data_IF_058468719122
#
_entry.id   IF_058468719122
#
_cell.length_a   1.000
_cell.length_b   1.000
_cell.length_c   1.000
_cell.angle_alpha   90.00
_cell.angle_beta   90.00
_cell.angle_gamma   90.00
#
_symmetry.space_group_name_H-M   'P 1'
#
loop_
_entity.id
_entity.type
_entity.pdbx_description
1 polymer ?
#
# COMPACT_ATOMS: atom_id res chain seq x y z
N UNK A 1 17.47 -8.62 -12.09
CA UNK A 1 16.73 -7.38 -11.67
C UNK A 1 16.83 -7.30 -9.73
N UNK A 2 17.55 -7.19 -8.86
CA UNK A 2 17.12 -6.44 -8.01
C UNK A 2 15.57 -5.82 -7.76
N UNK A 3 15.32 -6.45 -6.57
CA UNK A 3 13.86 -5.45 -6.49
C UNK A 3 14.91 -4.01 -5.85
N UNK A 4 13.99 -2.83 -6.19
CA UNK A 4 14.54 -1.39 -5.57
C UNK A 4 13.93 -0.91 -5.80
N UNK A 5 14.05 0.76 -5.17
CA UNK A 5 12.94 2.23 -4.93
C UNK A 5 11.80 1.67 -4.66
N UNK A 6 11.19 2.67 -4.29
CA UNK A 6 9.65 2.86 -4.47
C UNK A 6 8.42 2.30 -5.38
N UNK A 7 7.59 2.32 -4.81
CA UNK A 7 6.36 1.32 -5.71
C UNK A 7 5.34 2.79 -6.35
N UNK A 8 5.34 3.35 -5.44
CA UNK A 8 4.45 5.01 -5.36
C UNK A 8 5.42 5.97 -5.59
N UNK A 9 4.78 7.18 -5.78
CA UNK A 9 5.05 8.14 -5.71
C UNK A 9 4.30 8.89 -4.40
N UNK A 10 5.02 10.15 -4.14
CA UNK A 10 4.51 10.93 -3.16
C UNK A 10 3.09 11.70 -3.42
N UNK A 11 3.25 12.09 -4.95
CA UNK A 11 1.83 12.78 -5.51
C UNK A 11 0.51 11.47 -5.37
N UNK A 12 0.89 10.46 -5.88
CA UNK A 12 -0.30 9.33 -5.83
C UNK A 12 -0.08 9.05 -4.06
N UNK A 13 0.85 8.94 -3.38
CA UNK A 13 0.14 9.01 -1.93
C UNK A 13 -0.82 9.90 -1.78
N UNK A 14 -0.59 11.05 -2.02
CA UNK A 14 -1.68 12.27 -1.89
C UNK A 14 -2.62 12.44 -2.47
N UNK A 15 -2.92 11.76 -3.20
CA UNK A 15 -3.84 11.52 -4.09
C UNK A 15 -5.06 10.35 -3.37
N UNK A 16 -4.11 9.09 -3.16
CA UNK A 16 -5.07 8.18 -1.89
C UNK A 16 -5.30 8.58 -0.88
N UNK A 17 -4.57 9.05 -0.14
CA UNK A 17 -4.78 9.60 1.39
C UNK A 17 -5.45 11.25 1.75
N UNK A 18 -4.78 11.79 0.57
CA UNK A 18 -5.26 13.36 0.90
C UNK A 18 -6.47 13.62 0.17
N UNK A 19 -6.32 13.02 -0.64
CA UNK A 19 -7.59 13.51 -1.72
C UNK A 19 -7.45 14.67 -2.12
N UNK A 20 -6.30 14.47 -3.16
CA UNK A 20 -5.47 15.27 -4.06
C UNK A 20 -5.20 16.22 -3.30
N UNK A 21 -5.20 16.80 -2.02
CA UNK A 21 -4.20 18.07 -1.04
C UNK A 21 -2.54 17.89 -1.86
N UNK A 22 -2.26 18.78 -2.72
CA UNK A 22 -1.09 18.76 -2.95
C UNK A 22 -0.29 18.93 -2.02
N UNK A 23 1.31 18.13 -1.46
CA UNK A 23 2.21 18.42 -0.84
C UNK A 23 3.24 19.58 -1.70
N UNK A 24 2.20 20.62 -1.78
CA UNK A 24 3.00 22.27 -1.42
C UNK A 24 4.09 22.27 -0.77
N UNK A 25 4.87 21.79 0.52
CA UNK A 25 5.48 22.11 1.10
C UNK A 25 6.52 20.65 1.04
N UNK A 26 7.73 20.58 0.15
CA UNK A 26 8.82 20.17 -0.38
C UNK A 26 9.25 19.27 0.27
N UNK A 27 9.37 19.58 1.96
CA UNK A 27 9.55 19.46 3.29
C UNK A 27 8.49 17.90 3.06
N UNK A 28 7.72 18.11 2.81
CA UNK A 28 6.50 17.20 3.43
C UNK A 28 6.44 16.24 2.46
N UNK A 29 6.73 16.34 0.74
CA UNK A 29 6.79 15.62 -0.44
C UNK A 29 8.16 14.71 0.11
N UNK A 30 9.24 15.20 0.48
CA UNK A 30 10.47 14.34 0.41
C UNK A 30 10.24 13.43 2.05
N UNK A 31 9.48 13.69 3.00
CA UNK A 31 9.29 12.83 3.91
C UNK A 31 8.14 11.39 3.78
N UNK A 32 7.15 12.00 2.45
CA UNK A 32 6.83 10.83 2.15
C UNK A 32 7.31 9.95 0.87
N UNK A 33 8.27 10.61 0.21
CA UNK A 33 8.41 9.95 -0.74
C UNK A 33 9.99 8.80 0.13
N UNK A 34 10.74 9.53 1.18
CA UNK A 34 11.39 8.82 2.24
C UNK A 34 10.72 7.24 2.57
N UNK A 35 9.45 8.01 3.58
CA UNK A 35 8.54 6.74 3.64
C UNK A 35 8.24 5.77 2.82
N UNK A 36 7.97 5.72 1.75
CA UNK A 36 7.42 5.24 0.55
C UNK A 36 8.81 4.25 0.16
N UNK A 37 10.14 4.40 0.23
CA UNK A 37 11.16 3.93 0.09
C UNK A 37 12.03 3.26 1.01
N UNK A 38 11.58 3.46 2.02
CA UNK A 38 11.73 2.91 3.65
C UNK A 38 10.70 1.61 3.63
N UNK A 39 9.65 2.08 3.41
CA UNK A 39 8.79 0.68 3.39
C UNK A 39 8.42 -0.10 2.13
N UNK A 40 9.47 -0.31 0.92
CA UNK A 40 8.78 -0.84 0.34
C UNK A 40 10.12 -1.95 0.06
N UNK A 41 10.85 -1.75 1.01
CA UNK A 41 11.78 -2.59 1.57
C UNK A 41 11.00 -3.87 1.75
N UNK A 42 10.24 -3.70 2.64
CA UNK A 42 9.09 -4.80 3.07
C UNK A 42 8.84 -6.05 1.81
N UNK A 43 8.28 -4.83 1.01
CA UNK A 43 7.44 -5.60 -0.28
C UNK A 43 8.77 -6.64 -1.01
N UNK A 44 9.90 -5.55 -0.89
CA UNK A 44 10.98 -6.19 -1.79
C UNK A 44 11.96 -7.39 -0.92
N UNK A 45 11.52 -7.76 0.28
CA UNK A 45 12.20 -9.14 0.96
C UNK A 45 11.03 -10.28 0.74
N UNK A 46 9.92 -9.87 0.64
CA UNK A 46 8.53 -10.49 0.12
C UNK A 46 9.12 -11.16 -1.30
N UNK A 47 8.88 -10.48 -2.19
CA UNK A 47 9.17 -10.53 -3.47
C UNK A 47 10.84 -11.52 -3.64
N UNK A 48 11.79 -11.46 -3.20
CA UNK A 48 12.99 -11.56 -3.28
C UNK A 48 13.16 -13.09 -2.17
N UNK A 49 12.43 -13.66 -1.46
CA UNK A 49 12.44 -14.67 -0.96
C UNK A 49 11.71 -15.67 -1.74
N UNK A 50 10.83 -15.70 -3.04
CA UNK A 50 10.39 -16.58 -4.46
C UNK A 50 11.15 -16.14 -5.30
N UNK A 51 12.18 -15.08 -5.67
CA UNK A 51 12.79 -15.00 -7.08
C UNK A 51 12.03 -14.33 -7.80
N UNK A 52 10.52 -13.39 -7.38
CA UNK A 52 10.00 -12.46 -7.58
C UNK A 52 10.98 -10.92 -8.07
N UNK A 53 11.53 -10.75 -7.88
CA UNK A 53 12.62 -9.82 -8.31
C UNK A 53 13.15 -9.57 -9.87
N UNK A 54 13.18 -10.48 -10.42
CA UNK A 54 14.12 -10.76 -11.76
C UNK A 54 12.63 -11.06 -13.25
N UNK A 55 11.27 -10.58 -12.09
CA UNK A 55 10.21 -10.61 -13.34
C UNK A 55 9.87 -8.85 -13.61
N UNK A 56 9.47 -9.34 -14.85
CA UNK A 56 7.83 -7.70 -14.75
C UNK A 56 7.07 -8.13 -14.24
N UNK A 57 6.25 -7.15 -13.37
CA UNK A 57 5.35 -7.03 -12.51
C UNK A 57 3.87 -7.18 -13.64
N UNK A 58 3.03 -7.61 -13.25
CA UNK A 58 1.49 -7.51 -14.18
C UNK A 58 0.76 -6.08 -13.64
N UNK A 59 -0.10 -5.79 -14.43
CA UNK A 59 -0.65 -4.20 -14.18
C UNK A 59 -1.27 -4.39 -12.88
N UNK A 60 -1.78 -5.06 -12.75
CA UNK A 60 -2.67 -5.77 -11.07
C UNK A 60 -1.55 -5.75 -10.03
N UNK A 61 -1.01 -6.65 -10.17
CA UNK A 61 0.35 -7.03 -9.44
C UNK A 61 1.27 -5.29 -8.98
N UNK A 62 1.71 -4.93 -10.16
CA UNK A 62 1.95 -3.01 -9.76
C UNK A 62 1.17 -2.16 -9.08
N UNK A 63 0.01 -2.43 -9.22
CA UNK A 63 -1.17 -1.41 -8.63
C UNK A 63 -1.27 -2.07 -7.08
N UNK A 64 -1.39 -2.81 -6.92
CA UNK A 64 -1.60 -3.74 -5.65
C UNK A 64 -0.47 -3.72 -4.76
N UNK A 65 1.50 -3.87 -5.44
CA UNK A 65 1.98 -3.16 -4.71
C UNK A 65 2.01 -1.56 -4.61
N UNK A 66 2.18 -0.88 -5.08
CA UNK A 66 1.55 0.31 -4.92
C UNK A 66 0.75 1.01 -3.90
N UNK A 67 -0.52 0.07 -3.91
CA UNK A 67 -1.40 0.44 -2.57
C UNK A 67 -0.83 -0.32 -0.95
N UNK A 68 0.17 -1.55 -1.43
CA UNK A 68 0.57 -2.05 0.36
C UNK A 68 1.86 -0.94 0.43
N UNK A 69 2.45 -0.08 -0.42
CA UNK A 69 3.44 0.75 -0.15
C UNK A 69 2.90 2.08 0.35
N UNK A 70 1.83 2.88 0.00
CA UNK A 70 1.70 3.99 0.40
C UNK A 70 1.01 3.62 1.85
N UNK A 71 -0.13 2.22 2.12
CA UNK A 71 -0.20 1.96 3.28
C UNK A 71 0.48 1.94 4.79
N UNK A 72 1.81 0.68 4.21
CA UNK A 72 2.77 0.96 5.49
C UNK A 72 3.62 2.13 5.32
N UNK A 73 3.62 3.29 4.47
CA UNK A 73 4.16 4.81 4.24
C UNK A 73 3.49 5.36 5.30
N UNK A 74 1.88 5.30 4.92
CA UNK A 74 0.94 5.58 5.93
C UNK A 74 1.17 5.64 7.17
N UNK A 75 1.38 4.08 7.95
CA UNK A 75 1.39 3.40 9.20
C UNK A 75 2.63 3.89 9.60
N UNK A 76 4.15 4.07 8.78
CA UNK A 76 5.10 4.80 9.44
C UNK A 76 4.98 6.02 9.46
N UNK A 77 4.84 6.77 8.57
CA UNK A 77 4.82 8.08 8.18
C UNK A 77 4.07 9.28 8.85
N UNK A 78 2.95 8.68 9.44
CA UNK A 78 1.45 8.74 10.21
C UNK A 78 1.09 10.73 9.54
N UNK A 79 0.47 9.81 8.60
CA UNK A 79 0.18 10.97 7.40
C UNK A 79 -0.33 12.32 7.96
N UNK A 80 0.77 13.56 7.52
CA UNK A 80 0.41 14.77 7.62
C UNK A 80 -0.28 15.56 6.85
N UNK A 81 -1.58 14.84 6.40
CA UNK A 81 -2.98 15.51 6.05
C UNK A 81 -3.62 16.31 7.37
N UNK A 82 -2.90 17.25 7.72
CA UNK A 82 -3.65 18.66 8.08
C UNK A 82 -4.41 17.41 9.27
N UNK A 83 -4.73 18.28 10.75
CA UNK A 83 -5.22 18.16 11.38
C UNK A 83 -7.24 18.27 11.33
N UNK A 84 -7.53 17.86 10.30
CA UNK A 84 -8.94 18.12 9.59
C UNK A 84 -9.20 16.61 9.68
N UNK A 85 -8.16 15.73 9.12
CA UNK A 85 -8.27 14.56 9.09
C UNK A 85 -7.72 13.51 9.90
N UNK A 86 -6.88 13.89 10.98
CA UNK A 86 -6.87 13.39 12.19
C UNK A 86 -5.62 12.02 11.88
N UNK A 87 -4.88 12.23 12.58
CA UNK A 87 -3.91 10.70 12.40
C UNK A 87 -4.75 9.18 12.45
N UNK A 88 -4.09 8.52 11.98
CA UNK A 88 -4.49 7.03 11.68
C UNK A 88 -4.78 6.41 13.31
N UNK A 89 -6.09 6.17 13.32
CA UNK A 89 -5.93 5.44 14.92
C UNK A 89 -5.30 4.34 14.76
N UNK A 90 -4.75 3.98 16.00
CA UNK A 90 -4.25 2.70 16.43
C UNK A 90 -4.84 1.52 15.66
N UNK A 91 -6.48 1.51 15.69
CA UNK A 91 -7.03 0.32 15.34
C UNK A 91 -6.92 0.14 13.93
N UNK A 92 -6.85 1.49 13.46
CA UNK A 92 -7.17 1.69 11.94
C UNK A 92 -5.05 1.00 11.48
N UNK A 93 -4.25 1.29 11.72
CA UNK A 93 -3.43 1.17 11.74
C UNK A 93 -3.16 -0.25 11.74
N UNK A 94 -3.33 -0.94 13.24
CA UNK A 94 -3.55 -2.38 13.32
C UNK A 94 -3.90 -3.54 12.06
N UNK A 95 -5.28 -2.63 11.82
CA UNK A 95 -5.88 -3.94 10.54
C UNK A 95 -5.39 -3.87 9.61
N UNK A 96 -4.84 -2.29 8.83
CA UNK A 96 -3.97 -2.26 7.88
C UNK A 96 -2.92 -3.40 7.57
N UNK A 97 -2.08 -2.97 8.76
CA UNK A 97 -0.72 -3.78 9.27
C UNK A 97 -0.78 -5.50 9.38
N UNK A 98 -2.03 -6.09 9.93
CA UNK A 98 -2.60 -7.19 9.48
C UNK A 98 -2.92 -7.70 8.00
N UNK A 99 -3.51 -7.01 7.60
CA UNK A 99 -3.88 -7.12 5.60
C UNK A 99 -2.92 -7.42 5.17
N UNK A 100 -1.84 -6.35 5.36
CA UNK A 100 -0.67 -6.13 4.39
C UNK A 100 0.33 -7.42 4.61
N UNK A 101 0.21 -7.95 6.19
CA UNK A 101 1.43 -9.07 6.34
C UNK A 101 0.48 -10.09 5.80
N UNK A 102 -0.71 -10.33 6.05
CA UNK A 102 -1.30 -11.57 5.06
C UNK A 102 -0.91 -11.56 3.10
N UNK A 103 -0.92 -10.66 2.39
CA UNK A 103 -0.39 -10.11 1.54
C UNK A 103 0.82 -10.66 1.42
N UNK A 104 2.30 -9.94 2.06
CA UNK A 104 3.46 -9.84 2.19
C UNK A 104 3.56 -11.57 2.26
N UNK A 105 2.92 -12.46 3.13
CA UNK A 105 3.26 -13.85 3.16
C UNK A 105 2.65 -14.38 2.06
N UNK A 106 1.53 -14.10 1.59
CA UNK A 106 0.96 -15.04 0.43
C UNK A 106 2.26 -14.90 -0.79
N UNK A 107 2.74 -13.38 -1.05
CA UNK A 107 4.18 -13.35 -2.13
C UNK A 107 5.24 -14.15 -1.68
N UNK A 108 4.99 -14.24 -0.03
CA UNK A 108 6.69 -14.38 0.26
C UNK A 108 6.62 -16.37 0.10
N UNK A 109 5.01 -16.88 0.00
CA UNK A 109 5.41 -18.23 0.05
C UNK A 109 4.81 -18.60 -1.37
N UNK A 110 4.84 -17.79 -2.34
CA UNK A 110 4.58 -18.11 -3.86
C UNK A 110 2.97 -18.41 -4.02
N UNK A 111 2.13 -18.04 -3.13
CA UNK A 111 1.14 -18.53 -3.34
C UNK A 111 -0.09 -16.84 -3.79
N UNK A 112 0.78 -16.26 -4.36
CA UNK A 112 0.38 -15.24 -4.56
C UNK A 112 1.42 -14.74 -5.57
N UNK A 113 1.31 -15.44 -7.20
CA UNK A 113 2.45 -14.78 -8.24
C UNK A 113 2.03 -13.26 -8.58
N UNK A 114 3.49 -12.55 -8.41
CA UNK A 114 3.66 -11.06 -9.02
C UNK A 114 3.90 -10.65 -10.25
N UNK A 115 4.45 -11.82 -10.60
CA UNK A 115 5.32 -12.01 -12.62
C UNK A 115 4.16 -11.86 -13.42
N UNK A 116 4.39 -11.41 -14.40
CA UNK A 116 3.58 -11.40 -15.06
C UNK A 116 4.08 -12.76 -16.22
N UNK A 117 2.98 -13.22 -16.81
CA UNK A 117 2.74 -14.55 -17.67
C UNK A 117 2.98 -15.62 -16.66
N UNK A 118 2.97 -15.67 -15.03
CA UNK A 118 2.52 -16.63 -14.22
C UNK A 118 1.40 -16.99 -13.58
N UNK A 119 0.37 -17.56 -14.15
CA UNK A 119 -0.58 -17.70 -13.60
C UNK A 119 -0.45 -18.73 -12.03
N UNK A 120 -0.58 -18.09 -11.05
CA UNK A 120 -0.43 -18.80 -9.57
C UNK A 120 -1.82 -19.23 -9.26
N UNK A 121 -1.55 -20.19 -8.44
CA UNK A 121 -2.91 -21.13 -8.08
C UNK A 121 -3.78 -20.02 -7.66
N UNK A 122 -3.11 -18.59 -6.92
CA UNK A 122 -4.26 -17.89 -6.37
C UNK A 122 -4.03 -16.40 -6.83
N UNK A 123 -3.67 -16.45 -8.66
CA UNK A 123 -3.41 -15.44 -9.18
C UNK A 123 -5.07 -14.40 -8.86
N UNK A 124 -4.50 -13.69 -8.21
CA UNK A 124 -6.38 -12.48 -7.82
C UNK A 124 -7.46 -12.81 -9.02
N UNK A 125 -8.20 -13.43 -8.97
CA UNK A 125 -8.74 -12.98 -10.28
C UNK A 125 -10.59 -12.54 -9.41
N UNK A 126 -9.73 -11.48 -10.02
CA UNK A 126 -10.13 -9.97 -9.07
C UNK A 126 -11.18 -9.92 -7.87
N UNK A 127 -10.94 -10.52 -6.84
CA UNK A 127 -11.77 -11.23 -5.49
C UNK A 127 -10.89 -10.69 -4.59
N UNK A 128 -9.18 -10.37 -4.80
CA UNK A 128 -8.52 -10.32 -3.53
C UNK A 128 -8.71 -8.47 -3.86
N UNK A 129 -8.33 -8.18 -5.18
CA UNK A 129 -8.13 -6.63 -5.66
C UNK A 129 -9.62 -6.54 -5.18
N UNK A 130 -10.76 -6.81 -5.05
CA UNK A 130 -12.01 -6.17 -4.87
C UNK A 130 -12.61 -6.19 -3.23
N UNK A 131 -11.59 -7.70 -2.73
CA UNK A 131 -11.30 -7.24 -1.06
C UNK A 131 -10.85 -6.63 -0.68
N UNK A 132 -9.31 -6.06 -1.11
CA UNK A 132 -8.71 -4.73 -0.67
C UNK A 132 -9.47 -3.61 -1.11
N UNK A 133 -10.37 -3.82 -2.15
CA UNK A 133 -11.30 -2.41 -2.39
C UNK A 133 -12.22 -2.32 -1.55
N UNK A 134 -13.41 -3.33 -1.23
CA UNK A 134 -14.10 -3.35 -0.05
C UNK A 134 -13.94 -3.38 1.02
N UNK A 135 -12.81 -3.88 1.75
CA UNK A 135 -12.31 -3.64 3.00
C UNK A 135 -11.71 -1.99 3.69
N UNK A 136 -11.43 -1.42 2.08
CA UNK A 136 -10.80 -0.58 2.32
C UNK A 136 -11.83 0.93 1.77
N UNK A 137 -13.63 0.56 1.73
CA UNK A 137 -14.48 1.26 1.09
C UNK A 137 -15.12 1.29 2.50
N UNK A 138 -15.40 0.45 3.28
CA UNK A 138 -15.76 -0.24 4.56
C UNK A 138 -15.16 0.71 5.64
N UNK A 139 -13.75 1.20 5.57
CA UNK A 139 -12.94 1.52 6.46
C UNK A 139 -13.22 2.91 5.93
N UNK A 140 -13.01 3.93 5.29
CA UNK A 140 -13.36 4.90 3.92
C UNK A 140 -14.63 5.03 4.68
N UNK A 141 -15.83 4.15 4.65
CA UNK A 141 -17.19 4.88 4.96
C UNK A 141 -17.28 4.63 6.51
N UNK A 142 -16.62 4.13 7.28
CA UNK A 142 -16.67 4.06 8.71
C UNK A 142 -15.71 5.07 9.18
N UNK A 143 -14.53 6.07 8.28
CA UNK A 143 -13.74 7.56 8.80
C UNK A 143 -15.13 8.28 7.93
N UNK A 144 -15.52 8.15 7.20
CA UNK A 144 -16.93 9.35 6.41
C UNK A 144 -17.79 9.18 7.56
N UNK A 145 -18.38 8.68 8.60
CA UNK A 145 -19.37 7.98 9.02
C UNK A 145 -18.59 8.78 10.27
N UNK A 146 -17.37 8.77 11.07
CA UNK A 146 -17.01 9.33 12.34
C UNK A 146 -16.67 10.67 11.85
N UNK A 147 -16.41 11.14 10.47
CA UNK A 147 -16.08 12.58 10.82
C UNK A 147 -18.25 13.35 9.85
N UNK A 148 -18.77 12.67 10.05
CA UNK A 148 -20.06 12.79 9.74
C UNK A 148 -20.84 13.46 11.53
N UNK A 149 -20.76 12.68 11.86
CA UNK A 149 -21.62 12.36 13.28
C UNK A 149 -20.58 13.16 14.60
N UNK A 150 -19.06 13.42 14.05
CA UNK A 150 -18.70 14.56 15.09
C UNK A 150 -18.63 15.88 14.74
#
# INVERSE_FOLDING_TARGET
>A
MTCSGAYAMAEEYALFWCLDWPPDDCAVQERIELALRVTAGRIHVARSSVGACDCSLSTESLQMLKEMNMQLAAILYNCPCGAARGRLSDDMKQSLLLNITEMLNMISDGSWEVCDGETGANFPVMATAERGLTEWNEAQIIINRELRDG
#
